data_IF_451855738651
#
_entry.id   IF_451855738651
#
_cell.length_a   1.000
_cell.length_b   1.000
_cell.length_c   1.000
_cell.angle_alpha   90.00
_cell.angle_beta   90.00
_cell.angle_gamma   90.00
#
_symmetry.space_group_name_H-M   'P 1'
#
loop_
_entity.id
_entity.type
_entity.pdbx_description
1 polymer ?
#
# COMPACT_ATOMS: atom_id res chain seq x y z
N UNK A 1 19.17 -24.55 -13.31
CA UNK A 1 18.46 -25.35 -12.72
C UNK A 1 16.88 -25.83 -12.25
N UNK A 2 16.10 -26.03 -12.88
CA UNK A 2 14.45 -26.06 -12.02
C UNK A 2 14.70 -27.32 -11.29
N UNK A 3 14.29 -26.91 -9.83
CA UNK A 3 14.27 -27.76 -8.61
C UNK A 3 12.91 -28.60 -8.75
N UNK A 4 13.22 -30.10 -9.07
CA UNK A 4 11.81 -31.10 -9.41
C UNK A 4 11.14 -31.11 -8.18
N UNK A 5 9.65 -31.57 -8.23
CA UNK A 5 8.80 -31.42 -7.31
C UNK A 5 9.04 -32.60 -6.18
N UNK A 6 9.36 -32.72 -4.91
CA UNK A 6 9.63 -34.34 -4.36
C UNK A 6 8.08 -34.15 -3.80
N UNK A 7 7.78 -36.07 -4.10
CA UNK A 7 6.52 -36.47 -3.69
C UNK A 7 7.01 -36.94 -1.96
N UNK A 8 5.84 -36.81 -1.31
CA UNK A 8 6.03 -36.64 0.40
C UNK A 8 4.67 -37.32 0.51
N UNK A 9 4.36 -39.00 0.80
CA UNK A 9 3.31 -39.66 1.05
C UNK A 9 1.97 -39.46 -0.36
N UNK A 10 2.74 -39.57 -1.65
CA UNK A 10 2.10 -39.24 -2.55
C UNK A 10 1.45 -38.29 -3.19
N UNK A 11 1.69 -37.02 -2.76
CA UNK A 11 1.39 -35.79 -2.98
C UNK A 11 2.86 -35.26 -3.44
N UNK A 12 2.88 -34.54 -4.70
CA UNK A 12 3.38 -33.67 -5.46
C UNK A 12 3.88 -32.20 -4.22
N UNK A 13 5.14 -32.23 -3.83
CA UNK A 13 5.34 -30.62 -3.18
C UNK A 13 6.39 -30.14 -3.29
N UNK A 14 6.45 -28.81 -3.44
CA UNK A 14 7.28 -27.83 -4.08
C UNK A 14 8.63 -27.60 -2.87
N UNK A 15 9.93 -27.99 -2.75
CA UNK A 15 10.56 -27.57 -1.82
C UNK A 15 11.26 -26.35 -1.80
N UNK A 16 9.70 -25.42 -1.10
CA UNK A 16 10.46 -24.15 -0.53
C UNK A 16 8.92 -23.65 0.80
N UNK A 17 9.41 -22.79 1.11
CA UNK A 17 8.42 -22.20 2.05
C UNK A 17 7.19 -21.91 1.64
N UNK A 18 6.25 -22.49 1.33
CA UNK A 18 4.90 -22.75 1.07
C UNK A 18 3.91 -22.00 1.73
N UNK A 19 4.40 -21.11 2.79
CA UNK A 19 3.71 -20.45 3.94
C UNK A 19 4.36 -18.83 2.94
N UNK A 20 3.13 -18.19 2.39
CA UNK A 20 3.97 -16.79 1.99
C UNK A 20 3.51 -15.71 3.52
N UNK A 21 4.59 -15.04 3.73
CA UNK A 21 4.99 -14.39 4.61
C UNK A 21 4.64 -12.80 4.52
N UNK A 22 4.36 -12.30 5.48
CA UNK A 22 4.22 -11.12 5.87
C UNK A 22 5.43 -9.99 6.53
N UNK A 23 5.62 -9.08 5.71
CA UNK A 23 6.92 -8.54 6.11
C UNK A 23 6.23 -6.91 5.76
N UNK A 24 6.80 -6.18 7.36
CA UNK A 24 6.53 -4.79 7.49
C UNK A 24 7.91 -4.09 6.45
N UNK A 25 7.31 -3.10 5.66
CA UNK A 25 8.01 -2.51 4.83
C UNK A 25 8.75 -1.17 5.87
N UNK A 26 7.70 -0.62 6.57
CA UNK A 26 7.46 0.89 7.06
C UNK A 26 6.64 1.40 7.09
N UNK A 27 6.94 3.12 7.34
CA UNK A 27 5.60 3.65 7.62
C UNK A 27 6.22 5.00 6.45
N UNK A 28 5.39 5.56 5.64
CA UNK A 28 5.94 6.58 4.68
C UNK A 28 5.15 7.55 4.47
N UNK A 29 5.63 9.10 4.08
CA UNK A 29 4.79 10.21 3.92
C UNK A 29 4.89 10.37 2.75
N UNK A 30 3.90 10.60 1.94
CA UNK A 30 4.00 11.60 0.80
C UNK A 30 3.46 10.48 -0.20
N UNK A 31 4.91 9.90 -0.61
CA UNK A 31 5.24 8.95 -1.60
C UNK A 31 5.87 7.81 -1.32
N UNK A 32 5.65 6.56 -1.88
CA UNK A 32 6.60 5.68 -1.78
C UNK A 32 6.42 4.46 -3.36
N UNK A 33 7.75 4.37 -3.57
CA UNK A 33 8.01 3.59 -4.88
C UNK A 33 9.10 2.65 -4.99
N UNK A 34 8.76 1.56 -5.84
CA UNK A 34 9.73 0.91 -5.63
C UNK A 34 9.60 -0.05 -7.05
N UNK A 35 10.63 -0.97 -7.38
CA UNK A 35 10.52 -2.29 -7.93
C UNK A 35 10.58 -3.36 -7.38
N UNK A 36 9.86 -4.63 -8.20
CA UNK A 36 9.69 -5.94 -7.62
C UNK A 36 10.52 -6.45 -8.29
N UNK A 37 11.99 -6.64 -7.52
CA UNK A 37 13.29 -7.34 -7.82
C UNK A 37 13.32 -8.55 -7.47
N UNK A 38 12.40 -9.18 -6.56
CA UNK A 38 11.94 -10.54 -5.67
C UNK A 38 12.30 -11.69 -6.50
N UNK A 39 11.71 -11.70 -7.92
CA UNK A 39 11.81 -12.93 -8.75
C UNK A 39 10.66 -13.77 -8.81
N UNK A 40 9.77 -12.83 -8.01
CA UNK A 40 8.25 -13.76 -8.07
C UNK A 40 7.17 -12.48 -7.71
N UNK A 41 6.11 -12.30 -7.79
CA UNK A 41 5.07 -11.39 -7.60
C UNK A 41 5.19 -11.58 -6.01
N UNK A 42 4.34 -10.45 -5.71
CA UNK A 42 3.82 -9.97 -4.33
C UNK A 42 2.84 -9.17 -4.17
N UNK A 43 2.26 -9.20 -2.91
CA UNK A 43 0.86 -8.23 -2.54
C UNK A 43 1.30 -7.20 -1.58
N UNK A 44 1.02 -6.40 -1.60
CA UNK A 44 1.06 -4.72 -0.73
C UNK A 44 -0.51 -5.03 -0.15
N UNK A 45 0.01 -4.45 1.19
CA UNK A 45 -1.21 -3.97 1.92
C UNK A 45 -0.37 -2.74 2.35
N UNK A 46 -1.64 -1.75 2.69
CA UNK A 46 -1.51 -0.07 2.75
C UNK A 46 -2.60 0.27 3.83
N UNK A 47 -1.82 0.71 4.46
CA UNK A 47 -2.75 1.71 5.68
C UNK A 47 -2.65 2.88 6.17
N UNK A 48 -3.61 3.60 5.94
CA UNK A 48 -2.89 5.15 6.66
C UNK A 48 -3.99 5.85 5.74
N UNK A 49 -2.74 6.98 5.24
CA UNK A 49 -3.21 8.34 3.98
C UNK A 49 -3.39 9.25 4.36
N UNK A 50 -3.70 9.54 6.12
CA UNK A 50 -3.65 10.63 7.05
C UNK A 50 -2.40 11.82 6.78
N UNK A 51 -3.12 12.84 6.67
CA UNK A 51 -2.35 13.86 6.95
C UNK A 51 -1.94 14.08 8.61
N UNK A 52 -0.86 14.51 9.01
CA UNK A 52 -0.14 15.08 10.22
C UNK A 52 -1.84 16.48 10.89
N UNK A 53 -2.37 16.35 11.53
CA UNK A 53 -3.21 16.80 12.76
C UNK A 53 -3.13 18.92 12.30
N UNK A 54 -3.68 18.81 11.52
CA UNK A 54 -3.82 20.55 11.23
C UNK A 54 -5.09 21.15 10.79
N UNK A 55 -5.72 21.95 11.44
CA UNK A 55 -6.94 22.88 10.91
C UNK A 55 -6.73 23.91 9.82
N UNK A 56 -7.76 23.58 8.98
CA UNK A 56 -7.78 24.62 7.67
C UNK A 56 -8.50 25.09 8.29
N UNK A 57 -8.94 26.09 7.31
CA UNK A 57 -10.09 26.87 7.54
C UNK A 57 -11.07 26.87 6.10
N UNK A 58 -12.00 25.83 6.01
CA UNK A 58 -13.01 25.12 5.19
C UNK A 58 -13.64 24.62 5.17
N UNK A 59 -15.19 25.27 5.25
CA UNK A 59 -16.52 24.62 5.74
C UNK A 59 -16.43 23.55 7.07
N UNK A 60 -17.32 22.94 7.32
CA UNK A 60 -17.40 22.26 8.25
C UNK A 60 -16.32 21.31 8.49
N UNK A 61 -15.07 21.46 7.70
CA UNK A 61 -13.86 20.63 8.01
C UNK A 61 -12.62 20.79 8.08
N UNK A 62 -12.33 21.09 9.65
CA UNK A 62 -11.42 21.40 9.88
C UNK A 62 -10.37 20.59 10.63
N UNK A 63 -10.24 19.21 10.21
CA UNK A 63 -8.84 17.95 10.72
C UNK A 63 -8.89 17.33 9.47
N UNK A 64 -7.27 17.80 8.67
CA UNK A 64 -6.65 16.62 7.86
C UNK A 64 -6.21 15.96 8.97
N UNK A 65 -6.30 15.36 9.77
CA UNK A 65 -5.63 13.99 10.68
C UNK A 65 -6.95 13.25 10.18
N UNK A 66 -8.60 13.31 10.14
CA UNK A 66 -9.70 12.42 10.09
C UNK A 66 -9.73 12.67 8.47
N UNK A 67 -9.03 13.24 7.71
CA UNK A 67 -9.03 12.71 6.22
C UNK A 67 -7.78 11.83 5.85
N UNK A 68 -7.89 11.06 4.47
CA UNK A 68 -7.01 10.20 3.88
C UNK A 68 -6.95 10.48 2.51
N UNK A 69 -6.14 10.42 1.57
CA UNK A 69 -6.17 10.14 -0.12
C UNK A 69 -4.79 8.72 -0.25
N UNK A 70 -4.91 7.94 -0.36
CA UNK A 70 -4.43 6.72 -0.83
C UNK A 70 -4.12 6.32 -2.59
N UNK A 71 -3.75 6.17 -3.49
CA UNK A 71 -3.54 5.87 -4.51
C UNK A 71 -2.15 4.91 -4.62
N UNK A 72 -2.43 3.74 -5.51
CA UNK A 72 -1.30 2.63 -5.79
C UNK A 72 -1.19 2.62 -7.34
N UNK A 73 -0.73 2.91 -7.87
CA UNK A 73 0.06 2.65 -9.51
C UNK A 73 1.50 1.36 -9.68
N UNK A 74 1.06 0.46 -10.59
CA UNK A 74 1.69 -0.83 -11.16
C UNK A 74 2.10 -0.80 -12.68
N UNK A 75 3.40 -0.52 -12.89
CA UNK A 75 3.64 -0.31 -14.61
C UNK A 75 3.00 1.00 -15.28
N UNK A 76 2.70 1.84 -14.14
CA UNK A 76 2.19 3.28 -14.84
C UNK A 76 0.62 3.01 -14.88
N UNK A 77 -0.12 2.00 -14.42
CA UNK A 77 -1.84 1.73 -14.12
C UNK A 77 -2.25 2.24 -13.00
N UNK A 78 -3.06 2.66 -12.90
CA UNK A 78 -3.63 3.37 -11.32
C UNK A 78 -4.66 1.57 -11.06
N UNK A 79 -4.26 0.96 -9.87
CA UNK A 79 -4.93 -0.61 -9.69
C UNK A 79 -5.07 0.00 -8.45
N UNK A 80 -4.94 0.37 -7.22
CA UNK A 80 -5.93 0.83 -6.12
C UNK A 80 -6.14 2.43 -6.32
N UNK A 81 -7.30 2.73 -5.62
CA UNK A 81 -7.56 4.84 -5.13
C UNK A 81 -8.47 3.98 -4.04
N UNK A 82 -8.44 5.19 -3.00
CA UNK A 82 -9.15 5.46 -1.84
C UNK A 82 -8.47 6.32 -0.94
N UNK A 83 -10.04 7.57 -1.23
CA UNK A 83 -9.93 8.95 -0.77
C UNK A 83 -11.21 9.14 0.00
N UNK A 84 -11.08 9.51 1.21
CA UNK A 84 -12.41 10.44 1.92
C UNK A 84 -11.59 11.61 2.59
N UNK A 85 -12.50 12.65 1.94
CA UNK A 85 -11.92 14.20 2.36
C UNK A 85 -13.02 15.02 3.21
N UNK A 86 -13.73 13.90 4.21
CA UNK A 86 -15.07 14.32 5.16
C UNK A 86 -14.06 14.28 6.57
N UNK A 87 -14.17 15.16 7.18
CA UNK A 87 -12.93 15.15 8.70
C UNK A 87 -14.05 15.24 9.32
N UNK A 88 -15.73 14.73 9.69
CA UNK A 88 -16.59 15.04 10.77
C UNK A 88 -15.96 13.65 12.01
N UNK A 89 -15.32 12.76 11.16
CA UNK A 89 -15.07 11.36 12.44
C UNK A 89 -13.48 10.77 11.85
N UNK A 90 -12.85 10.31 12.84
CA UNK A 90 -11.55 9.39 12.57
C UNK A 90 -11.57 8.87 11.67
N UNK A 91 -11.03 8.45 10.57
CA UNK A 91 -10.79 7.49 9.62
C UNK A 91 -9.65 7.32 8.69
N UNK A 92 -9.10 6.22 8.32
CA UNK A 92 -7.95 5.67 7.82
C UNK A 92 -8.55 5.09 6.72
N UNK A 93 -7.44 5.36 5.62
CA UNK A 93 -7.75 4.66 3.84
C UNK A 93 -6.58 2.87 4.14
N UNK A 94 -7.21 1.81 3.11
CA UNK A 94 -6.47 1.05 3.10
C UNK A 94 -7.16 0.56 1.92
N UNK A 95 -5.87 -0.67 1.11
CA UNK A 95 -6.52 -1.16 -0.15
C UNK A 95 -4.98 -2.11 0.19
N UNK A 96 -5.08 -3.25 -0.75
CA UNK A 96 -4.44 -4.19 -0.92
C UNK A 96 -4.18 -4.12 -2.68
N UNK A 97 -3.03 -4.61 -3.32
CA UNK A 97 -2.46 -4.53 -4.54
C UNK A 97 -1.24 -5.93 -5.04
N UNK A 98 -1.33 -6.23 -5.74
CA UNK A 98 -0.59 -7.23 -6.50
C UNK A 98 0.34 -6.52 -7.45
N UNK A 99 2.12 -6.48 -7.18
CA UNK A 99 3.21 -6.17 -7.82
C UNK A 99 3.61 -7.23 -8.71
N UNK A 100 3.12 -7.36 -10.42
CA UNK A 100 3.96 -8.43 -10.94
C UNK A 100 5.67 -8.59 -10.53
N UNK A 101 5.86 -9.50 -11.14
CA UNK A 101 7.86 -9.70 -11.31
C UNK A 101 8.14 -8.41 -12.13
N UNK A 102 9.20 -7.81 -11.60
CA UNK A 102 9.59 -6.87 -13.00
C UNK A 102 9.05 -5.25 -12.72
N UNK A 103 7.79 -5.22 -12.06
CA UNK A 103 7.06 -4.14 -12.12
C UNK A 103 7.36 -3.14 -11.48
N UNK A 104 7.65 -1.96 -11.83
CA UNK A 104 7.47 -0.75 -10.97
C UNK A 104 6.37 -0.85 -10.36
N UNK A 105 5.99 -0.09 -9.13
CA UNK A 105 4.88 0.23 -8.27
C UNK A 105 5.28 1.60 -7.57
N UNK A 106 3.95 2.47 -7.13
CA UNK A 106 4.52 3.48 -6.59
C UNK A 106 2.50 3.76 -5.60
N UNK A 107 2.72 4.46 -4.26
CA UNK A 107 1.96 4.26 -3.63
C UNK A 107 2.18 5.73 -3.12
N UNK A 108 0.75 6.56 -3.09
CA UNK A 108 1.00 7.81 -2.74
C UNK A 108 -0.15 8.32 -2.31
N UNK A 109 0.13 9.46 -1.35
CA UNK A 109 -0.69 9.99 -0.27
C UNK A 109 -0.46 11.62 -0.05
N UNK A 110 -1.05 12.06 -1.49
CA UNK A 110 -1.10 13.41 -1.72
C UNK A 110 -2.65 14.19 -1.88
N UNK A 111 -3.57 13.38 -2.28
CA UNK A 111 -4.90 13.77 -2.60
C UNK A 111 -5.28 15.29 -1.31
N UNK A 112 -4.93 15.25 -0.63
CA UNK A 112 -4.98 16.33 0.68
C UNK A 112 -4.48 17.40 0.33
N UNK A 113 -3.58 17.48 -0.50
CA UNK A 113 -2.60 18.77 -0.58
C UNK A 113 -3.90 20.09 -0.94
N UNK A 114 -4.66 19.34 -2.06
CA UNK A 114 -5.72 20.63 -2.66
C UNK A 114 -6.82 21.45 -1.67
N UNK A 115 -6.81 20.84 -0.38
CA UNK A 115 -7.75 21.31 0.65
C UNK A 115 -6.67 21.78 1.37
N UNK A 116 -5.82 21.98 1.18
CA UNK A 116 -4.41 22.80 2.19
C UNK A 116 -3.98 21.62 3.32
N UNK A 117 -4.43 20.67 3.31
CA UNK A 117 -3.11 19.90 4.49
C UNK A 117 -2.26 19.52 3.71
N UNK A 118 -1.43 18.72 4.73
CA UNK A 118 0.33 18.41 3.95
C UNK A 118 -0.23 16.57 3.47
N UNK A 119 1.14 15.97 3.08
CA UNK A 119 1.20 14.67 2.78
C UNK A 119 0.67 13.64 3.86
N UNK A 120 -0.02 12.91 3.71
CA UNK A 120 -0.71 11.80 4.48
C UNK A 120 0.49 10.55 4.52
N UNK A 121 0.52 10.74 5.62
CA UNK A 121 1.99 8.94 5.78
C UNK A 121 0.90 7.68 6.04
N UNK A 122 1.52 6.67 6.25
CA UNK A 122 0.80 5.33 5.18
C UNK A 122 1.82 4.10 5.76
N UNK A 123 1.69 2.95 6.14
CA UNK A 123 2.36 1.61 6.95
C UNK A 123 2.07 0.36 5.64
N UNK A 124 3.04 0.07 5.31
CA UNK A 124 3.31 -1.26 4.62
C UNK A 124 3.38 -2.23 4.92
N UNK A 125 2.88 -3.42 4.37
CA UNK A 125 3.58 -4.88 4.86
C UNK A 125 3.20 -5.76 3.05
N UNK A 126 4.28 -6.13 2.82
CA UNK A 126 4.40 -6.81 1.87
C UNK A 126 4.27 -8.56 2.01
N UNK A 127 3.09 -9.22 1.97
CA UNK A 127 3.03 -10.86 1.62
C UNK A 127 3.69 -11.19 0.29
N UNK A 128 4.35 -12.46 0.06
CA UNK A 128 5.03 -13.03 -0.70
C UNK A 128 5.68 -14.77 -0.06
#
# INVERSE_FOLDING_TARGET
>A
MARLPLCQSGIWRLPGPEDGVYAYLGAFKGVYSGNNSTGKPFKLYVWGGNPPPRKINFGNSDNCANTFSLTASVGGQTVANSVDGNSEWGKSGSFSFDVPKGASFSITSNGMLAYGCDYGTFSIFRYQ
#
